data_IF_382057416836
#
_entry.id   IF_382057416836
#
_cell.length_a   1.000
_cell.length_b   1.000
_cell.length_c   1.000
_cell.angle_alpha   90.00
_cell.angle_beta   90.00
_cell.angle_gamma   90.00
#
_symmetry.space_group_name_H-M   'P 1'
#
loop_
_entity.id
_entity.type
_entity.pdbx_description
1 polymer ?
#
# COMPACT_ATOMS: atom_id res chain seq x y z
N UNK A 1 7.02 -15.38 24.97
CA UNK A 1 6.59 -14.55 23.54
C UNK A 1 7.30 -14.67 23.09
N UNK A 2 6.63 -14.69 21.39
CA UNK A 2 8.02 -14.40 20.32
C UNK A 2 7.61 -13.13 20.33
N UNK A 3 8.96 -12.07 20.09
CA UNK A 3 8.70 -11.12 19.40
C UNK A 3 7.42 -10.47 18.70
N UNK A 4 6.96 -9.55 18.51
CA UNK A 4 5.89 -9.76 17.09
C UNK A 4 6.62 -9.06 15.76
N UNK A 5 7.25 -9.99 14.80
CA UNK A 5 7.94 -9.96 13.67
C UNK A 5 7.46 -9.10 13.02
N UNK A 6 7.76 -7.60 12.83
CA UNK A 6 7.22 -6.76 11.50
C UNK A 6 7.44 -7.32 10.47
N UNK A 7 8.21 -7.88 10.11
CA UNK A 7 8.38 -8.90 9.18
C UNK A 7 7.33 -9.10 8.08
N UNK A 8 7.15 -8.98 6.78
CA UNK A 8 5.85 -9.54 5.83
C UNK A 8 5.46 -10.89 5.77
N UNK A 9 6.41 -11.70 6.35
CA UNK A 9 6.16 -12.91 6.62
C UNK A 9 6.55 -13.47 7.89
N UNK A 10 5.85 -13.41 8.85
CA UNK A 10 6.58 -14.08 10.25
C UNK A 10 7.47 -15.67 10.03
N UNK A 11 6.92 -16.46 9.04
CA UNK A 11 7.24 -18.06 9.24
C UNK A 11 8.94 -17.36 8.28
N UNK A 12 9.21 -16.16 7.60
CA UNK A 12 10.50 -15.70 7.36
C UNK A 12 11.28 -14.18 7.43
N UNK A 13 10.88 -14.30 9.34
CA UNK A 13 11.61 -13.49 9.70
C UNK A 13 13.47 -12.83 8.56
N UNK A 14 13.08 -11.39 8.40
CA UNK A 14 14.16 -10.94 7.15
C UNK A 14 14.36 -11.43 6.32
N UNK A 15 13.13 -11.68 5.29
CA UNK A 15 12.53 -11.48 3.68
C UNK A 15 11.93 -10.38 3.98
N UNK A 16 12.36 -9.66 2.75
CA UNK A 16 11.02 -8.42 2.12
C UNK A 16 9.71 -8.77 1.67
N UNK A 17 9.33 -7.83 1.30
CA UNK A 17 7.41 -8.10 0.45
C UNK A 17 7.86 -8.75 -1.00
N UNK A 18 8.50 -8.49 -1.66
CA UNK A 18 9.22 -9.16 -2.21
C UNK A 18 10.47 -9.93 -2.73
N UNK A 19 10.45 -10.98 -2.36
CA UNK A 19 11.85 -11.79 -2.40
C UNK A 19 11.89 -12.29 -3.35
N UNK A 20 11.27 -12.26 -4.51
CA UNK A 20 11.52 -13.17 -5.78
C UNK A 20 11.64 -11.84 -6.77
N UNK A 21 12.54 -10.88 -6.06
CA UNK A 21 13.25 -9.52 -7.23
C UNK A 21 14.14 -8.82 -6.30
N UNK A 22 15.30 -8.89 -7.18
CA UNK A 22 16.47 -7.50 -6.59
C UNK A 22 15.68 -6.58 -6.38
N UNK A 23 15.78 -5.74 -5.40
CA UNK A 23 15.12 -3.97 -5.17
C UNK A 23 15.61 -3.53 -3.61
N UNK A 24 15.32 -2.56 -3.61
CA UNK A 24 15.92 -1.28 -2.43
C UNK A 24 14.89 -1.67 -1.38
N UNK A 25 15.04 -1.44 -0.32
CA UNK A 25 13.81 -1.54 0.45
C UNK A 25 14.43 -0.55 1.49
N UNK A 26 13.34 0.02 2.64
CA UNK A 26 13.69 0.57 4.05
C UNK A 26 13.36 -0.29 4.66
N UNK A 27 14.55 -0.35 6.06
CA UNK A 27 14.53 -1.17 7.14
C UNK A 27 14.87 -0.01 8.41
N UNK A 28 13.76 -0.22 9.43
CA UNK A 28 14.44 0.63 10.31
C UNK A 28 15.17 -0.27 11.43
N UNK A 29 16.48 -0.13 11.84
CA UNK A 29 17.25 -0.59 12.28
C UNK A 29 17.38 -0.43 13.97
N UNK A 30 16.69 0.01 14.30
CA UNK A 30 16.30 0.54 15.66
C UNK A 30 14.71 1.52 16.17
N UNK A 31 14.01 -0.03 15.97
CA UNK A 31 12.52 -0.16 15.97
C UNK A 31 12.22 0.78 17.66
N UNK A 32 12.86 0.23 18.72
CA UNK A 32 12.35 0.78 19.80
C UNK A 32 12.87 2.22 20.49
N UNK A 33 14.44 2.47 19.76
CA UNK A 33 14.69 3.91 19.95
C UNK A 33 14.62 5.26 18.50
N UNK A 34 15.19 5.68 18.74
CA UNK A 34 15.50 6.95 17.47
C UNK A 34 15.03 6.57 16.11
N UNK A 35 14.19 7.19 15.16
CA UNK A 35 13.88 6.63 14.34
C UNK A 35 14.99 6.71 13.16
N UNK A 36 15.62 5.15 12.63
CA UNK A 36 16.71 5.01 12.00
C UNK A 36 16.53 3.90 10.70
N UNK A 37 15.84 4.57 9.92
CA UNK A 37 15.39 4.14 8.48
C UNK A 37 16.71 4.21 7.79
N UNK A 38 17.18 2.98 7.37
CA UNK A 38 18.20 3.09 6.46
C UNK A 38 18.22 2.06 4.74
N UNK A 39 18.39 2.56 3.81
CA UNK A 39 18.08 1.73 2.58
C UNK A 39 19.00 0.47 2.55
N UNK A 40 18.67 -0.88 2.26
CA UNK A 40 19.41 -1.74 2.19
C UNK A 40 19.02 -2.60 0.51
N UNK A 41 19.73 -3.08 -0.15
CA UNK A 41 19.28 -4.37 -1.01
C UNK A 41 19.34 -5.35 -0.61
N UNK A 42 17.81 -5.87 -1.61
CA UNK A 42 17.98 -6.97 -1.50
C UNK A 42 18.60 -7.96 -2.73
N UNK A 43 19.22 -8.88 -2.58
CA UNK A 43 19.92 -9.84 -3.79
C UNK A 43 19.22 -11.15 -4.12
N UNK A 44 17.52 -11.15 -4.56
CA UNK A 44 17.18 -12.32 -4.82
C UNK A 44 17.49 -13.83 -5.03
N UNK A 45 18.92 -13.52 -6.31
CA UNK A 45 19.62 -15.23 -6.33
C UNK A 45 20.25 -15.64 -5.10
N UNK A 46 20.64 -14.66 -4.25
CA UNK A 46 21.86 -15.39 -3.27
C UNK A 46 20.61 -14.95 -2.01
N UNK A 47 19.45 -14.07 -2.05
CA UNK A 47 18.55 -14.57 -1.09
C UNK A 47 19.28 -13.59 0.30
N UNK A 48 20.53 -12.62 0.04
CA UNK A 48 20.53 -11.79 1.18
C UNK A 48 20.50 -10.10 1.01
N UNK A 49 20.93 -9.59 2.36
CA UNK A 49 20.65 -8.28 2.47
C UNK A 49 22.27 -7.61 2.02
N UNK A 50 22.55 -6.96 1.37
CA UNK A 50 23.58 -6.10 1.00
C UNK A 50 23.16 -4.21 1.41
N UNK A 51 24.41 -3.50 1.99
CA UNK A 51 24.17 -1.99 2.10
C UNK A 51 24.45 -1.83 0.76
N UNK A 52 23.13 -0.50 0.26
CA UNK A 52 23.49 -0.27 -0.98
C UNK A 52 23.93 0.53 -1.65
N UNK A 53 25.25 1.02 -1.17
CA UNK A 53 26.21 1.66 -1.35
C UNK A 53 27.66 0.47 -1.58
N UNK A 54 27.63 -0.32 -1.13
CA UNK A 54 28.57 -2.08 -1.25
C UNK A 54 28.25 -3.39 -1.84
N UNK A 55 29.06 -3.46 -3.38
CA UNK A 55 28.67 -4.22 -3.90
C UNK A 55 29.58 -5.52 -3.82
N UNK A 56 29.97 -5.61 -2.16
CA UNK A 56 31.25 -6.99 -2.06
C UNK A 56 30.17 -8.14 -1.33
N UNK A 57 30.85 -9.44 -1.52
CA UNK A 57 30.79 -9.85 -0.57
C UNK A 57 30.68 -10.32 0.94
N UNK A 58 31.82 -9.46 1.01
CA UNK A 58 31.88 -9.36 2.65
C UNK A 58 31.28 -8.19 3.69
N UNK A 59 29.68 -7.53 2.90
CA UNK A 59 28.95 -6.71 3.30
C UNK A 59 27.38 -6.72 3.24
N UNK A 60 27.28 -8.64 2.80
CA UNK A 60 26.48 -9.09 3.38
C UNK A 60 26.08 -9.35 4.62
N UNK A 61 24.86 -9.17 5.02
CA UNK A 61 23.81 -9.50 6.27
C UNK A 61 23.58 -10.36 6.41
N UNK A 62 24.14 -11.31 7.77
CA UNK A 62 23.38 -12.50 7.92
C UNK A 62 22.43 -12.24 8.79
N UNK A 63 21.65 -13.79 9.58
CA UNK A 63 20.58 -13.31 10.01
C UNK A 63 20.41 -12.95 11.56
N UNK A 64 21.52 -13.56 12.18
CA UNK A 64 21.38 -12.16 13.54
C UNK A 64 21.65 -10.80 13.53
N UNK A 65 21.97 -9.83 11.77
CA UNK A 65 22.23 -8.36 11.81
C UNK A 65 20.96 -8.10 11.66
N UNK A 66 19.57 -9.11 11.39
CA UNK A 66 18.31 -8.74 11.17
C UNK A 66 17.74 -8.61 12.38
N UNK A 67 18.02 -9.44 13.76
CA UNK A 67 17.49 -9.38 14.76
C UNK A 67 17.08 -7.82 15.33
N UNK A 68 16.22 -7.97 15.74
CA UNK A 68 15.42 -6.73 16.27
C UNK A 68 15.51 -5.16 15.54
N UNK A 69 15.22 -5.51 14.16
CA UNK A 69 15.22 -4.45 12.97
C UNK A 69 13.79 -5.09 12.21
N UNK A 70 13.34 -3.33 11.70
CA UNK A 70 11.67 -3.77 11.01
C UNK A 70 11.93 -3.47 9.71
N UNK A 71 11.29 -4.19 9.17
CA UNK A 71 10.63 -4.08 7.63
C UNK A 71 9.71 -2.41 7.90
N UNK A 72 10.34 -1.46 6.59
CA UNK A 72 9.15 -0.62 6.98
C UNK A 72 8.79 -0.51 4.95
N UNK A 73 9.41 -0.94 3.86
CA UNK A 73 8.64 -0.92 2.77
C UNK A 73 9.69 -1.30 1.31
N UNK A 74 9.30 -1.20 0.61
CA UNK A 74 9.93 -1.37 -0.89
C UNK A 74 10.73 0.12 -0.88
N UNK A 75 11.27 0.23 -1.89
CA UNK A 75 11.64 1.86 -2.33
C UNK A 75 11.28 1.95 -3.99
N UNK A 76 10.56 1.89 -4.50
CA UNK A 76 9.64 2.03 -5.73
C UNK A 76 10.39 3.02 -6.35
N UNK A 77 10.53 2.59 -7.65
CA UNK A 77 11.19 3.32 -8.83
C UNK A 77 9.72 4.28 -9.64
N UNK A 78 9.74 5.48 -9.83
CA UNK A 78 8.39 5.84 -10.74
C UNK A 78 7.81 5.42 -11.83
N UNK A 79 8.96 4.14 -12.51
CA UNK A 79 8.19 3.24 -13.46
C UNK A 79 7.17 2.30 -12.64
N UNK A 80 7.61 1.98 -11.64
CA UNK A 80 6.98 0.73 -11.11
C UNK A 80 5.62 1.64 -10.56
N UNK A 81 6.08 2.72 -9.45
CA UNK A 81 4.88 3.40 -9.16
C UNK A 81 3.94 3.86 -10.25
N UNK A 82 4.00 4.50 -11.46
CA UNK A 82 3.31 4.33 -12.58
C UNK A 82 2.69 3.02 -13.37
N UNK A 83 3.30 1.79 -13.03
CA UNK A 83 2.88 0.59 -13.60
C UNK A 83 1.20 0.11 -12.70
N UNK A 84 1.84 0.23 -11.26
CA UNK A 84 1.11 0.07 -10.11
C UNK A 84 0.03 1.03 -10.26
N UNK A 85 -0.15 1.61 -10.48
CA UNK A 85 -1.24 3.26 -10.77
C UNK A 85 -2.08 3.07 -11.90
N UNK A 86 -1.57 2.60 -13.34
CA UNK A 86 -2.17 2.33 -14.47
C UNK A 86 -2.86 1.03 -14.17
N UNK A 87 -2.30 0.15 -13.23
CA UNK A 87 -3.56 -0.92 -12.94
C UNK A 87 -4.44 -1.04 -12.09
N UNK A 88 -4.41 -0.06 -10.82
CA UNK A 88 -5.30 0.05 -10.33
C UNK A 88 -6.35 1.01 -10.80
N UNK A 89 -6.18 1.94 -11.98
CA UNK A 89 -6.87 2.70 -12.88
C UNK A 89 -7.86 1.14 -13.15
N UNK A 90 -7.09 0.20 -13.76
CA UNK A 90 -7.80 -0.48 -14.74
C UNK A 90 -9.18 -1.18 -13.89
N UNK A 91 -8.39 -1.62 -13.32
CA UNK A 91 -9.28 -2.35 -11.61
C UNK A 91 -10.53 -1.23 -10.87
N UNK A 92 -9.93 0.15 -11.08
CA UNK A 92 -11.58 0.72 -11.13
C UNK A 92 -12.45 0.87 -11.89
N UNK A 93 -11.85 1.11 -13.47
CA UNK A 93 -12.97 1.47 -14.57
C UNK A 93 -13.74 -0.02 -14.42
N UNK A 94 -12.89 -0.87 -14.31
CA UNK A 94 -13.72 -2.69 -14.06
C UNK A 94 -14.81 -2.28 -13.32
N UNK A 95 -14.11 -2.07 -12.07
CA UNK A 95 -15.39 -1.98 -11.05
C UNK A 95 -16.94 -0.66 -11.39
N UNK A 96 -16.46 0.14 -11.41
CA UNK A 96 -17.44 1.02 -12.24
C UNK A 96 -18.33 0.75 -13.26
N UNK A 97 -17.70 -0.01 -14.63
CA UNK A 97 -18.53 -0.65 -15.13
C UNK A 97 -19.21 -1.73 -15.06
N UNK A 98 -19.06 -2.38 -13.99
CA UNK A 98 -19.45 -3.56 -13.49
C UNK A 98 -21.04 -3.11 -12.59
N UNK A 99 -20.55 -2.00 -11.81
CA UNK A 99 -21.35 -1.20 -11.17
C UNK A 99 -22.81 -0.50 -12.02
N UNK A 100 -22.17 -0.27 -13.26
CA UNK A 100 -23.15 0.34 -14.12
C UNK A 100 -24.21 -0.49 -15.16
N UNK A 101 -23.33 -1.81 -15.03
CA UNK A 101 -24.09 -2.64 -15.86
C UNK A 101 -25.17 -3.57 -14.80
N UNK A 102 -24.67 -3.76 -13.36
CA UNK A 102 -25.60 -4.31 -12.66
C UNK A 102 -27.04 -3.42 -12.50
N UNK A 103 -26.72 -1.60 -12.80
CA UNK A 103 -27.80 -0.84 -12.03
C UNK A 103 -29.04 -0.82 -13.70
N UNK A 104 -28.14 -0.77 -14.56
CA UNK A 104 -29.08 -1.25 -16.04
C UNK A 104 -30.05 -2.20 -15.75
N UNK A 105 -29.14 -3.65 -15.61
CA UNK A 105 -29.98 -5.19 -15.41
C UNK A 105 -31.16 -4.85 -14.18
N UNK A 106 -31.13 -3.72 -13.31
CA UNK A 106 -32.08 -3.32 -12.34
C UNK A 106 -32.79 -2.47 -12.56
N UNK A 107 -32.39 -1.95 -12.77
CA UNK A 107 -33.68 -0.43 -13.67
C UNK A 107 -34.18 -0.04 -14.91
N UNK A 108 -33.64 -0.53 -15.63
CA UNK A 108 -33.71 -0.67 -17.19
C UNK A 108 -32.78 0.32 -18.11
N UNK A 109 -32.48 -0.22 -18.95
CA UNK A 109 -31.86 1.29 -20.24
C UNK A 109 -32.41 2.84 -20.02
N UNK A 110 -33.30 2.94 -19.99
CA UNK A 110 -34.14 4.28 -19.29
C UNK A 110 -33.46 4.89 -18.06
N UNK A 111 -33.10 4.91 -17.13
CA UNK A 111 -31.87 5.25 -16.35
C UNK A 111 -31.05 6.19 -16.82
N UNK A 112 -31.52 7.85 -17.01
CA UNK A 112 -29.66 8.01 -17.40
C UNK A 112 -29.09 8.79 -16.19
N UNK A 113 -27.88 8.48 -16.61
CA UNK A 113 -26.92 9.51 -16.32
C UNK A 113 -26.35 9.65 -14.68
N UNK A 114 -24.85 9.71 -14.49
CA UNK A 114 -24.36 10.00 -13.24
C UNK A 114 -24.96 11.14 -12.31
N UNK A 115 -26.06 12.05 -13.24
CA UNK A 115 -27.05 13.02 -12.44
C UNK A 115 -27.90 12.92 -11.62
N UNK A 116 -28.96 11.37 -11.59
CA UNK A 116 -29.80 10.52 -10.70
C UNK A 116 -29.07 10.29 -9.88
N UNK A 117 -27.62 9.51 -9.50
CA UNK A 117 -26.96 9.28 -8.31
C UNK A 117 -26.66 10.90 -7.25
N UNK A 118 -26.38 11.79 -8.29
CA UNK A 118 -25.89 12.82 -7.33
C UNK A 118 -27.08 13.62 -6.90
N UNK A 119 -28.39 13.18 -7.65
CA UNK A 119 -29.47 13.87 -7.16
C UNK A 119 -30.14 13.11 -5.92
N UNK A 120 -30.04 12.08 -5.99
CA UNK A 120 -30.48 10.74 -4.96
C UNK A 120 -29.20 11.16 -3.44
N UNK A 121 -28.15 11.26 -3.72
CA UNK A 121 -27.41 11.50 -2.20
C UNK A 121 -27.43 12.92 -2.34
N UNK A 122 -28.15 13.88 -2.67
CA UNK A 122 -28.44 15.58 -2.70
C UNK A 122 -29.69 15.62 -1.96
N UNK A 123 -30.98 14.55 -1.89
CA UNK A 123 -32.02 14.39 -1.45
C UNK A 123 -32.13 13.85 -0.23
N UNK A 124 -31.25 12.70 0.01
CA UNK A 124 -30.90 12.09 1.53
C UNK A 124 -29.86 12.28 2.66
N UNK A 125 -29.35 13.23 2.22
CA UNK A 125 -28.52 14.17 3.27
C UNK A 125 -29.94 15.12 4.35
N UNK A 126 -30.62 14.45 5.17
CA UNK A 126 -31.95 15.21 6.26
C UNK A 126 -31.01 16.34 6.82
N UNK A 127 -31.76 17.18 6.32
CA UNK A 127 -31.39 18.84 6.54
C UNK A 127 -30.77 18.58 8.25
N UNK A 128 -29.72 18.32 8.54
CA UNK A 128 -29.00 18.97 10.09
C UNK A 128 -29.62 20.57 10.03
N UNK A 129 -30.43 20.94 9.90
CA UNK A 129 -30.91 22.60 10.08
C UNK A 129 -31.49 22.55 11.36
N UNK A 130 -30.61 21.92 12.19
CA UNK A 130 -30.51 22.32 13.70
C UNK A 130 -29.92 23.29 14.24
N UNK A 131 -29.86 24.26 13.20
CA UNK A 131 -28.73 25.51 14.00
C UNK A 131 -30.30 26.54 14.18
N UNK A 132 -30.59 26.86 15.74
CA UNK A 132 -31.30 28.00 15.77
C UNK A 132 -30.34 28.96 15.84
N UNK A 133 -31.24 30.38 14.71
CA UNK A 133 -30.39 31.48 14.50
C UNK A 133 -31.71 32.42 15.69
N UNK A 134 -31.09 32.64 17.08
CA UNK A 134 -31.61 33.30 17.11
C UNK A 134 -31.02 35.05 17.25
N UNK A 135 -31.84 35.88 16.69
CA UNK A 135 -31.28 37.40 16.99
C UNK A 135 -32.89 37.86 16.69
N UNK A 136 -33.60 38.81 17.07
CA UNK A 136 -33.10 39.61 18.87
C UNK A 136 -34.17 39.66 19.89
#
# INVERSE_FOLDING_TARGET
MKPPTNWPNPERPGYPMFPERDGKHVIDVDPEGPKNELVYYWKEKQQIWVEYDHEGPDDALEGYDLIGWSYVGPVLTPEQIAEMLAGERERCEKAISGLIEEEKQTYGEESPDILWAFRKVHREIPSCAGVPFFMK
#
